data_IF_604021973235
#
_entry.id   IF_604021973235
#
_cell.length_a   1.000
_cell.length_b   1.000
_cell.length_c   1.000
_cell.angle_alpha   90.00
_cell.angle_beta   90.00
_cell.angle_gamma   90.00
#
_symmetry.space_group_name_H-M   'P 1'
#
loop_
_entity.id
_entity.type
_entity.pdbx_description
1 polymer ?
#
# COMPACT_ATOMS: atom_id res chain seq x y z
N UNK A 1 -12.58 -4.33 11.75
CA UNK A 1 -12.67 -4.92 12.55
C UNK A 1 -11.64 -4.51 13.95
N UNK A 2 -10.23 -5.07 13.84
CA UNK A 2 -9.07 -4.17 14.81
C UNK A 2 -9.23 -2.88 14.91
N UNK A 3 -9.25 -2.23 14.08
CA UNK A 3 -9.54 -0.63 13.94
C UNK A 3 -10.65 0.12 14.69
N UNK A 4 -11.82 -1.08 15.02
CA UNK A 4 -12.99 -0.69 15.26
C UNK A 4 -13.05 -0.84 17.09
N UNK A 5 -12.05 -2.06 16.75
CA UNK A 5 -12.06 -2.57 18.48
C UNK A 5 -10.70 -2.15 19.01
N UNK A 6 -9.81 -1.05 18.60
CA UNK A 6 -8.89 -0.11 19.25
C UNK A 6 -9.27 1.38 18.60
N UNK A 7 -10.16 1.73 19.06
CA UNK A 7 -10.18 3.13 18.33
C UNK A 7 -9.20 4.40 18.54
N UNK A 8 -8.45 4.07 19.41
CA UNK A 8 -7.14 4.75 19.68
C UNK A 8 -5.86 4.12 19.55
N UNK A 9 -5.33 3.01 18.47
CA UNK A 9 -4.99 2.50 17.82
C UNK A 9 -4.87 3.18 16.23
N UNK A 10 -3.94 3.40 15.89
CA UNK A 10 -3.29 4.07 14.32
C UNK A 10 -3.05 2.85 13.75
N UNK A 11 -3.65 2.28 12.73
CA UNK A 11 -3.34 0.98 11.65
C UNK A 11 -2.58 1.93 10.67
N UNK A 12 -1.66 1.48 9.91
CA UNK A 12 -0.86 1.90 8.78
C UNK A 12 -1.31 0.69 7.91
N UNK A 13 -2.05 1.04 6.87
CA UNK A 13 -2.10 0.35 5.28
C UNK A 13 -1.41 0.72 4.45
N UNK A 14 -0.52 -0.62 4.44
CA UNK A 14 1.16 -0.75 2.99
C UNK A 14 0.33 -1.47 1.73
N UNK A 15 -0.06 -0.82 0.70
CA UNK A 15 -0.08 -1.70 -0.31
C UNK A 15 0.01 -0.76 -1.55
N UNK A 16 -0.06 -1.41 -3.32
CA UNK A 16 0.15 -0.47 -4.08
C UNK A 16 -1.24 0.58 -4.53
N UNK A 17 -0.94 1.44 -4.79
CA UNK A 17 -1.71 2.49 -5.55
C UNK A 17 -2.58 2.28 -5.89
N UNK A 18 -2.38 1.21 -7.18
CA UNK A 18 -3.79 0.69 -7.54
C UNK A 18 -4.53 0.10 -6.61
N UNK A 19 -3.92 -1.23 -6.00
CA UNK A 19 -4.74 -1.64 -5.16
C UNK A 19 -5.22 -1.00 -3.90
N UNK A 20 -4.93 0.09 -3.58
CA UNK A 20 -5.11 1.27 -2.25
C UNK A 20 -6.57 2.23 -3.03
N UNK A 21 -6.25 2.23 -4.09
CA UNK A 21 -7.31 3.33 -5.17
C UNK A 21 -8.71 1.56 -4.94
N UNK A 22 -8.68 0.84 -5.43
CA UNK A 22 -9.99 -0.04 -5.28
C UNK A 22 -10.13 -0.14 -3.89
N UNK A 23 -9.08 -0.43 -2.92
CA UNK A 23 -9.70 -0.94 -1.27
C UNK A 23 -10.47 -0.05 -1.08
N UNK A 24 -9.58 1.68 -0.90
CA UNK A 24 -10.19 2.93 -0.57
C UNK A 24 -10.93 3.66 -1.53
N UNK A 25 -12.22 3.73 -2.47
CA UNK A 25 -12.19 4.64 -3.45
C UNK A 25 -12.55 6.08 -2.72
N UNK A 26 -12.49 7.17 -3.64
CA UNK A 26 -12.77 8.10 -2.71
C UNK A 26 -14.10 8.80 -1.94
N UNK A 27 -15.08 7.99 -2.39
CA UNK A 27 -16.23 8.04 -1.87
C UNK A 27 -16.59 7.08 -0.61
N UNK A 28 -15.58 6.54 0.17
CA UNK A 28 -15.83 5.41 1.27
C UNK A 28 -15.65 6.46 2.38
N UNK A 29 -17.37 6.51 2.51
CA UNK A 29 -17.90 7.17 4.09
C UNK A 29 -17.21 6.33 4.95
N UNK A 30 -17.19 4.74 4.91
CA UNK A 30 -17.34 3.73 5.89
C UNK A 30 -15.68 3.66 6.50
N UNK A 31 -14.85 3.84 6.32
CA UNK A 31 -13.45 3.61 6.21
C UNK A 31 -13.16 4.44 7.72
N UNK A 32 -12.53 3.41 8.53
CA UNK A 32 -12.71 3.95 10.34
C UNK A 32 -11.31 5.22 9.78
N UNK A 33 -11.57 5.90 10.46
CA UNK A 33 -10.81 7.18 10.65
C UNK A 33 -9.20 7.16 11.25
N UNK A 34 -9.24 5.90 12.07
CA UNK A 34 -7.57 5.14 12.22
C UNK A 34 -6.99 4.27 11.68
N UNK A 35 -7.44 4.40 10.49
CA UNK A 35 -7.19 3.60 9.56
C UNK A 35 -6.39 4.79 8.27
N UNK A 36 -4.76 4.75 8.24
CA UNK A 36 -3.92 5.70 7.19
C UNK A 36 -3.61 4.60 5.93
N UNK A 37 -4.07 4.56 4.65
CA UNK A 37 -3.95 3.91 3.49
C UNK A 37 -2.15 4.43 3.18
N UNK A 38 -1.13 4.11 2.82
CA UNK A 38 0.38 4.19 2.16
C UNK A 38 0.46 3.23 0.91
N UNK A 39 0.60 4.33 0.26
CA UNK A 39 1.15 3.97 -1.50
C UNK A 39 2.69 2.91 -1.19
N UNK A 40 3.00 1.79 -1.40
CA UNK A 40 4.14 1.01 -1.70
C UNK A 40 4.01 1.17 -3.04
N UNK A 41 5.45 1.18 -3.83
CA UNK A 41 5.93 1.13 -5.29
C UNK A 41 5.38 -0.20 -5.72
N UNK A 42 4.60 -0.47 -6.57
CA UNK A 42 4.82 -1.79 -7.65
C UNK A 42 5.80 -2.53 -7.86
N UNK A 43 6.74 -2.14 -8.07
CA UNK A 43 8.51 -2.86 -8.00
C UNK A 43 8.77 -2.54 -9.91
N UNK A 44 7.53 -2.22 -10.37
CA UNK A 44 7.92 -1.70 -11.72
C UNK A 44 8.77 -0.27 -11.85
N UNK A 45 10.16 -0.64 -12.96
CA UNK A 45 10.86 0.36 -13.22
C UNK A 45 10.37 1.30 -13.66
N UNK A 46 10.62 2.42 -14.08
CA UNK A 46 10.49 3.60 -14.58
C UNK A 46 10.12 3.33 -16.40
N UNK A 47 9.88 3.45 -17.45
CA UNK A 47 9.93 3.19 -18.67
C UNK A 47 9.65 1.64 -18.77
N UNK A 48 9.38 1.01 -17.55
CA UNK A 48 9.79 -0.36 -17.92
C UNK A 48 8.16 -0.81 -18.57
N UNK A 49 7.87 -1.24 -19.84
CA UNK A 49 7.21 -2.14 -20.37
C UNK A 49 7.05 -3.46 -20.25
N UNK A 50 5.64 -3.98 -19.39
CA UNK A 50 5.74 -4.94 -19.38
C UNK A 50 5.04 -6.17 -20.57
N UNK A 51 5.90 -7.15 -20.38
CA UNK A 51 5.73 -8.51 -21.58
C UNK A 51 4.76 -8.89 -21.87
N UNK A 52 3.88 -9.09 -20.95
CA UNK A 52 2.51 -9.44 -21.03
C UNK A 52 2.56 -11.07 -20.32
N UNK A 53 3.70 -11.29 -20.09
CA UNK A 53 4.02 -13.09 -18.90
C UNK A 53 3.35 -12.90 -17.75
N UNK A 54 2.41 -14.03 -17.79
CA UNK A 54 1.89 -14.37 -16.92
C UNK A 54 2.96 -14.07 -15.10
N UNK A 55 2.22 -13.30 -14.03
CA UNK A 55 3.23 -13.41 -12.87
C UNK A 55 3.99 -12.18 -13.07
N UNK A 56 4.61 -12.04 -14.06
CA UNK A 56 5.79 -10.25 -14.36
C UNK A 56 5.86 -9.57 -13.56
N UNK A 57 4.64 -9.02 -13.07
CA UNK A 57 4.17 -7.50 -12.66
C UNK A 57 4.33 -8.18 -10.95
N UNK A 58 3.80 -9.26 -10.14
CA UNK A 58 3.87 -9.64 -9.32
C UNK A 58 5.47 -10.44 -8.76
N UNK A 59 6.30 -10.82 -9.76
CA UNK A 59 7.92 -10.94 -9.80
C UNK A 59 8.55 -9.97 -9.34
N UNK A 60 8.33 -8.54 -10.01
CA UNK A 60 9.12 -6.86 -9.90
C UNK A 60 8.37 -6.43 -8.74
N UNK A 61 7.06 -6.92 -7.93
CA UNK A 61 6.84 -6.40 -7.06
C UNK A 61 7.55 -7.16 -5.79
N UNK A 62 7.70 -8.63 -5.91
CA UNK A 62 8.29 -9.26 -4.59
C UNK A 62 9.79 -9.02 -4.47
N UNK A 63 10.41 -8.59 -5.64
CA UNK A 63 11.86 -8.62 -5.55
C UNK A 63 12.29 -7.29 -4.85
N UNK A 64 11.45 -6.04 -5.10
CA UNK A 64 11.18 -4.79 -4.94
C UNK A 64 10.69 -4.62 -3.64
N UNK A 65 9.89 -5.25 -2.77
CA UNK A 65 8.60 -5.21 -2.04
C UNK A 65 9.44 -4.81 -0.44
N UNK A 66 10.88 -5.81 -0.07
CA UNK A 66 11.80 -5.71 1.36
C UNK A 66 12.03 -3.72 1.53
N UNK A 67 12.76 -3.52 0.20
CA UNK A 67 12.86 -1.97 0.30
C UNK A 67 11.78 -1.11 0.54
N UNK A 68 10.90 -1.47 -0.48
CA UNK A 68 9.87 -0.18 -1.01
C UNK A 68 8.79 -0.30 0.27
N UNK A 69 8.55 -1.60 1.11
CA UNK A 69 8.01 -0.95 2.35
C UNK A 69 9.01 -0.61 3.74
N UNK A 70 10.16 -0.98 3.33
CA UNK A 70 11.11 -0.24 4.35
C UNK A 70 10.76 1.20 4.37
N UNK A 71 11.21 2.14 3.38
CA UNK A 71 10.82 3.50 2.97
C UNK A 71 9.79 3.80 3.69
N UNK A 72 8.46 2.80 2.46
CA UNK A 72 7.06 3.72 3.08
C UNK A 72 6.80 3.52 4.64
N UNK A 73 7.26 2.47 5.30
CA UNK A 73 7.06 2.39 7.10
C UNK A 73 8.14 3.26 7.73
N UNK A 74 9.04 3.23 7.45
CA UNK A 74 9.76 4.33 7.74
C UNK A 74 9.29 5.90 7.55
N UNK A 75 8.61 6.27 6.41
CA UNK A 75 7.70 7.70 6.25
C UNK A 75 6.49 7.62 7.22
N UNK A 76 5.84 6.59 7.29
CA UNK A 76 4.69 6.39 8.57
C UNK A 76 4.51 6.74 9.80
N UNK A 77 6.21 6.08 9.92
CA UNK A 77 6.68 6.36 11.56
C UNK A 77 6.52 7.59 11.75
N UNK A 78 6.75 8.87 11.13
CA UNK A 78 6.87 9.86 10.84
C UNK A 78 5.55 11.19 10.85
N UNK A 79 4.88 10.53 10.47
CA UNK A 79 3.40 10.73 10.94
C UNK A 79 2.30 10.57 12.16
N UNK A 80 2.50 10.24 12.74
CA UNK A 80 2.31 9.67 13.90
C UNK A 80 2.45 10.33 15.33
#
# INVERSE_FOLDING_TARGET
RLSSAAPTTVFSFFNTAQSNASLFPSNDTDRPANIRAHDVADGVPEGYVLTGRPQEDMELFLVAAPENFRREIAAAEKEI
#
